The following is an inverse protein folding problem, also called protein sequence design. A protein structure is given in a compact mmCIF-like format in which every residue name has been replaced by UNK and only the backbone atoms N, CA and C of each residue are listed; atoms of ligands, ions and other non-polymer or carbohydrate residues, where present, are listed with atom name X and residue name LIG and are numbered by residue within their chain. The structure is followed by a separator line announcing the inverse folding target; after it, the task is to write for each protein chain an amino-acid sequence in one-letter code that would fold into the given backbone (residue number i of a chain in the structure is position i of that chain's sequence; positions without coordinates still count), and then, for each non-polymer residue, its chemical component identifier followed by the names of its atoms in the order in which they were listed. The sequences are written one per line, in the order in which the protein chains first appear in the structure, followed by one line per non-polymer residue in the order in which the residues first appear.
data_IF_963275461228
#
_entry.id   IF_963275461228
#
_cell.length_a   1.000
_cell.length_b   1.000
_cell.length_c   1.000
_cell.angle_alpha   90.00
_cell.angle_beta   90.00
_cell.angle_gamma   90.00
#
_symmetry.space_group_name_H-M   'P 1'
#
loop_
_entity.id
_entity.type
_entity.pdbx_description
1 polymer ?
#
# COMPACT_ATOMS: atom_id res chain seq x y z
N UNK A 1 12.49 -5.83 -0.65
CA UNK A 1 11.57 -6.16 0.14
C UNK A 1 11.67 -8.07 0.12
N UNK A 2 10.97 -9.04 0.79
CA UNK A 2 10.24 -10.57 0.36
C UNK A 2 9.28 -10.76 0.55
N UNK A 3 8.46 -11.75 -0.23
CA UNK A 3 7.00 -12.10 -0.01
C UNK A 3 7.02 -12.34 1.55
N UNK A 4 5.67 -12.28 2.23
CA UNK A 4 5.23 -12.51 3.76
C UNK A 4 5.94 -11.12 4.93
N UNK A 5 7.00 -10.41 4.07
CA UNK A 5 7.12 -9.59 5.11
C UNK A 5 6.07 -8.19 5.84
N UNK A 6 5.69 -8.47 7.14
CA UNK A 6 5.51 -7.17 7.23
C UNK A 6 6.23 -5.70 6.87
N UNK A 7 5.13 -4.94 6.99
CA UNK A 7 5.35 -3.76 6.36
C UNK A 7 4.71 -2.39 6.94
N UNK A 8 5.13 -1.13 6.67
CA UNK A 8 4.19 -0.28 7.18
C UNK A 8 4.44 0.61 5.69
N UNK A 9 3.20 1.42 5.76
CA UNK A 9 3.00 2.75 4.52
C UNK A 9 3.96 3.74 5.09
N UNK A 10 4.92 4.32 4.68
CA UNK A 10 5.37 5.07 5.41
C UNK A 10 5.72 6.77 4.39
N UNK A 11 5.09 6.10 3.28
CA UNK A 11 4.86 7.62 1.89
C UNK A 11 4.24 6.75 1.11
N UNK A 12 3.48 7.45 0.80
CA UNK A 12 3.08 7.35 -1.02
C UNK A 12 2.91 8.03 -2.00
N UNK A 13 3.69 7.47 -2.95
CA UNK A 13 4.22 7.94 -4.31
C UNK A 13 5.39 9.02 -3.96
N UNK A 14 6.11 8.54 -3.14
CA UNK A 14 7.16 9.17 -2.35
C UNK A 14 6.98 10.49 -1.72
N UNK A 15 5.46 10.74 -1.45
CA UNK A 15 5.34 11.74 -0.35
C UNK A 15 4.72 11.48 0.86
N UNK A 16 4.55 12.33 1.71
CA UNK A 16 4.06 11.89 2.87
C UNK A 16 2.49 12.39 3.34
N UNK A 17 2.22 13.47 1.98
CA UNK A 17 0.67 14.18 1.61
C UNK A 17 0.28 13.83 0.29
N UNK A 18 -0.91 14.84 -0.06
CA UNK A 18 -1.58 15.38 -1.34
C UNK A 18 -2.40 16.14 -1.39
N UNK A 19 -2.24 17.06 -2.47
CA UNK A 19 -3.54 18.38 -2.26
C UNK A 19 -4.26 17.54 -2.49
N UNK A 20 -4.21 16.98 -3.41
CA UNK A 20 -5.68 15.88 -4.78
C UNK A 20 -6.71 15.33 -3.34
N UNK A 21 -7.59 15.52 -2.63
CA UNK A 21 -8.81 14.43 -1.93
C UNK A 21 -9.39 14.56 -3.06
N UNK A 22 -9.59 13.40 -4.31
CA UNK A 22 -10.06 12.92 -4.92
C UNK A 22 -10.62 11.77 -3.78
N UNK A 23 -12.04 11.60 -3.00
CA UNK A 23 -11.93 10.99 -1.97
C UNK A 23 -11.62 9.61 -2.35
N UNK A 24 -12.21 8.53 -2.96
CA UNK A 24 -11.92 7.50 -2.84
C UNK A 24 -10.68 6.36 -3.72
N UNK A 25 -9.81 7.28 -4.24
CA UNK A 25 -8.33 7.20 -4.23
C UNK A 25 -7.54 8.11 -3.44
N UNK A 26 -8.01 8.46 -2.49
CA UNK A 26 -6.87 9.13 -1.20
C UNK A 26 -6.12 7.83 -0.61
N UNK A 27 -5.10 7.14 -0.89
CA UNK A 27 -4.59 6.32 -0.45
C UNK A 27 -3.40 6.70 0.24
N UNK A 28 -3.52 8.27 0.65
CA UNK A 28 -2.25 8.61 1.86
C UNK A 28 -2.72 8.50 3.16
N UNK A 29 -4.07 8.22 2.92
CA UNK A 29 -5.03 8.08 4.29
C UNK A 29 -4.40 7.09 4.90
N UNK A 30 -3.58 5.73 4.20
CA UNK A 30 -2.76 4.70 4.68
C UNK A 30 -1.32 4.67 5.25
N UNK A 31 -0.97 6.05 5.13
CA UNK A 31 0.67 6.44 6.10
C UNK A 31 0.15 5.85 7.11
N UNK A 32 1.26 5.22 7.50
CA UNK A 32 1.33 4.11 9.51
C UNK A 32 0.36 2.90 9.52
N UNK A 33 -0.33 2.67 8.71
CA UNK A 33 -0.93 1.44 8.37
C UNK A 33 0.08 0.21 7.97
N UNK A 34 -0.06 -0.44 8.98
CA UNK A 34 0.23 -2.05 8.40
C UNK A 34 -0.09 -2.88 7.46
N UNK A 35 0.37 -3.49 7.26
CA UNK A 35 0.10 -4.44 5.86
C UNK A 35 1.38 -5.99 5.86
N UNK A 36 0.93 -6.72 4.89
CA UNK A 36 2.15 -8.06 4.41
C UNK A 36 2.07 -7.43 2.70
N UNK A 37 3.35 -8.18 2.73
CA UNK A 37 3.75 -8.00 1.17
C UNK A 37 3.08 -9.85 0.50
N UNK A 38 2.19 -9.79 -0.64
CA UNK A 38 1.68 -11.04 -0.82
C UNK A 38 1.91 -11.07 -2.23
N UNK A 39 2.74 -10.06 -2.87
CA UNK A 39 3.52 -10.75 -4.65
C UNK A 39 4.48 -9.67 -4.39
N UNK A 40 5.51 -10.56 -5.63
CA UNK A 40 6.73 -9.41 -5.67
C UNK A 40 6.92 -10.09 -7.28
N UNK A 41 8.33 -9.04 -7.88
CA UNK A 41 8.18 -9.22 -9.03
C UNK A 41 7.23 -9.20 -10.30
N UNK A 42 5.96 -8.03 -10.28
CA UNK A 42 5.49 -8.08 -11.26
C UNK A 42 5.83 -7.19 -12.47
N UNK A 43 6.72 -7.06 -13.69
CA UNK A 43 7.02 -7.36 -15.06
C UNK A 43 6.22 -5.75 -15.34
N UNK A 44 4.78 -5.96 -15.01
CA UNK A 44 3.77 -4.36 -15.43
C UNK A 44 4.03 -3.64 -14.37
N UNK A 45 4.71 -3.85 -13.05
CA UNK A 45 4.68 -2.61 -11.94
C UNK A 45 6.10 -2.50 -11.64
N UNK A 46 7.26 -2.47 -11.82
CA UNK A 46 8.55 -2.22 -11.99
C UNK A 46 8.57 -1.50 -10.81
N UNK A 47 9.19 -2.04 -9.22
CA UNK A 47 9.83 -1.70 -8.59
C UNK A 47 8.67 -1.43 -7.18
N UNK A 48 7.34 -2.10 -7.58
CA UNK A 48 6.66 -2.16 -6.72
C UNK A 48 6.05 -3.47 -6.17
N UNK A 49 5.70 -3.85 -4.70
CA UNK A 49 5.34 -4.95 -4.10
C UNK A 49 3.30 -4.78 -3.73
N UNK A 50 2.87 -6.14 -3.62
CA UNK A 50 1.34 -5.58 -3.49
C UNK A 50 1.37 -5.54 -2.37
N UNK A 51 1.08 -5.16 -1.85
CA UNK A 51 0.46 -5.16 -0.25
C UNK A 51 -0.55 -5.01 0.18
N UNK A 52 -1.33 -6.24 0.84
CA UNK A 52 -2.36 -6.75 1.90
C UNK A 52 -2.06 -5.76 3.02
N UNK A 53 -2.82 -4.66 3.48
CA UNK A 53 -3.24 -3.63 4.35
C UNK A 53 -4.09 -4.61 5.28
N UNK A 54 -3.58 -4.54 6.75
CA UNK A 54 -4.72 -4.72 7.83
C UNK A 54 -6.06 -3.96 8.28
N UNK A 55 -5.68 -3.17 7.46
CA UNK A 55 -6.89 -1.91 7.43
C UNK A 55 -7.82 -2.22 6.55
N UNK A 56 -9.39 -2.00 6.71
CA UNK A 56 -10.52 -2.31 5.75
C UNK A 56 -10.23 -1.12 5.27
N UNK A 57 -10.20 -1.22 3.70
CA UNK A 57 -10.38 -0.54 2.69
C UNK A 57 -11.77 0.53 2.30
N UNK A 58 -12.69 -0.24 2.65
CA UNK A 58 -14.17 -0.51 2.33
C UNK A 58 -14.47 1.27 3.35
N UNK A 59 -14.14 0.51 4.81
CA UNK A 59 -14.29 1.60 5.99
C UNK A 59 -13.57 2.96 6.07
N UNK A 60 -12.45 3.15 5.03
CA UNK A 60 -11.98 4.36 4.26
C UNK A 60 -12.60 4.50 3.02
N UNK A 61 -13.89 4.67 2.63
CA UNK A 61 -13.90 4.76 1.20
C UNK A 61 -13.33 4.56 0.39
N UNK A 62 -11.98 3.45 0.15
CA UNK A 62 -11.23 3.51 -0.90
C UNK A 62 -11.56 2.91 -1.90
N UNK A 63 -10.91 2.93 -3.21
CA UNK A 63 -11.31 1.99 -4.32
C UNK A 63 -10.31 0.47 -3.91
N UNK A 64 -11.18 -0.74 -4.13
CA UNK A 64 -10.50 -1.85 -4.25
C UNK A 64 -10.50 -2.09 -5.51
N UNK A 65 -9.19 -1.88 -6.33
CA UNK A 65 -8.98 -1.84 -8.13
C UNK A 65 -8.66 -3.12 -8.06
N UNK A 66 -7.92 -3.76 -7.32
CA UNK A 66 -7.14 -5.31 -7.06
C UNK A 66 -8.25 -6.40 -7.50
N UNK A 67 -7.45 -7.29 -7.93
CA UNK A 67 -8.47 -8.62 -7.34
C UNK A 67 -8.12 -9.37 -5.61
N UNK A 68 -7.62 -8.78 -5.42
CA UNK A 68 -7.37 -8.96 -3.67
C UNK A 68 -7.78 -7.97 -3.02
N UNK A 69 -8.93 -8.17 -2.25
CA UNK A 69 -9.64 -7.32 -1.01
C UNK A 69 -8.64 -6.54 -0.59
N UNK A 70 -8.61 -5.31 -0.03
CA UNK A 70 -7.40 -4.65 0.52
C UNK A 70 -6.39 -4.87 0.24
N UNK A 71 -5.26 -4.61 -0.98
CA UNK A 71 -4.09 -4.97 -1.45
C UNK A 71 -4.12 -3.33 -2.44
N UNK A 72 -2.61 -3.35 -2.04
CA UNK A 72 -2.25 -2.06 -3.22
C UNK A 72 -0.99 -2.36 -3.97
N UNK A 73 -0.70 -1.75 -4.87
CA UNK A 73 0.83 -2.16 -5.46
C UNK A 73 1.27 -0.52 -4.83
N UNK A 74 2.54 -0.99 -3.95
CA UNK A 74 3.02 0.00 -3.54
C UNK A 74 4.87 0.22 -3.86
N UNK A 75 5.07 1.24 -3.82
CA UNK A 75 6.60 1.35 -4.41
C UNK A 75 7.39 0.75 -3.39
N UNK A 76 8.78 0.05 -3.76
CA UNK A 76 9.21 -0.47 -2.38
C UNK A 76 9.59 0.49 -1.53
N UNK A 77 10.33 1.84 -1.68
CA UNK A 77 10.72 2.97 -1.68
C UNK A 77 9.65 3.69 -0.24
N UNK A 78 8.13 3.25 -0.36
CA UNK A 78 7.39 4.36 -0.08
C UNK A 78 7.26 3.30 1.54
N UNK A 79 7.72 1.71 1.48
CA UNK A 79 7.24 1.10 2.37
C UNK A 79 8.47 1.15 3.66
N UNK A 80 8.18 0.53 4.98
CA UNK A 80 9.51 0.21 5.57
C UNK A 80 9.17 -1.41 6.36
N UNK A 81 10.16 -1.77 6.30
CA UNK A 81 9.86 -3.59 7.09
C UNK A 81 9.04 -3.43 8.66
N UNK A 82 8.42 -3.45 8.99
CA UNK A 82 7.79 -3.43 10.23
C UNK A 82 8.54 -4.83 11.17
N UNK A 83 9.00 -4.33 11.95
CA UNK A 83 10.10 -5.37 13.56
C UNK A 83 9.73 -6.01 14.07
N UNK A 84 8.04 -5.44 14.64
CA UNK A 84 7.37 -5.64 15.56
C UNK A 84 6.71 -6.88 15.73
#
# INVERSE_FOLDING_TARGET
MKLNDKVILNTFLGKKNTNNLRDENHYWILIGESGKVIEINNDLFEGRVLVLFDKDLDELNLNNHNLIKNSLWILETDLIIDKR
#
